data_IF_433946446417
#
_entry.id   IF_433946446417
#
_cell.length_a   1.000
_cell.length_b   1.000
_cell.length_c   1.000
_cell.angle_alpha   90.00
_cell.angle_beta   90.00
_cell.angle_gamma   90.00
#
_symmetry.space_group_name_H-M   'P 1'
#
loop_
_entity.id
_entity.type
_entity.pdbx_description
1 polymer ?
#
# COMPACT_ATOMS: atom_id res chain seq x y z
N UNK A 1 -8.30 -17.58 10.95
CA UNK A 1 -8.12 -15.74 11.02
C UNK A 1 -7.76 -15.10 10.20
N UNK A 2 -8.90 -14.04 9.60
CA UNK A 2 -9.06 -13.63 8.36
C UNK A 2 -7.81 -12.68 7.98
N UNK A 3 -7.39 -13.01 6.87
CA UNK A 3 -5.66 -12.44 6.40
C UNK A 3 -6.54 -10.74 5.82
N UNK A 4 -6.17 -10.16 6.53
CA UNK A 4 -6.60 -8.64 6.36
C UNK A 4 -5.36 -8.08 5.22
N UNK A 5 -5.80 -8.19 3.84
CA UNK A 5 -5.26 -7.22 2.95
C UNK A 5 -4.88 -5.75 3.30
N UNK A 6 -3.58 -6.00 3.03
CA UNK A 6 -2.99 -4.40 3.18
C UNK A 6 -2.22 -4.65 2.41
N UNK A 7 -2.08 -3.29 1.35
CA UNK A 7 -2.10 -2.47 0.28
C UNK A 7 -1.08 -1.44 -0.09
N UNK A 8 0.10 -1.42 -0.23
CA UNK A 8 0.78 -0.08 -0.57
C UNK A 8 0.03 0.85 -1.83
N UNK A 9 -0.29 1.84 -1.44
CA UNK A 9 -0.85 2.83 -2.65
C UNK A 9 0.33 3.71 -3.27
N UNK A 10 0.42 3.87 -4.59
CA UNK A 10 2.11 4.35 -5.73
C UNK A 10 1.22 5.50 -6.34
N UNK A 11 1.95 6.13 -6.80
CA UNK A 11 1.95 6.91 -7.98
C UNK A 11 2.46 6.27 -9.13
N UNK A 12 1.53 6.14 -10.01
CA UNK A 12 1.72 5.86 -11.52
C UNK A 12 2.70 7.10 -12.29
N UNK A 13 3.60 6.20 -12.73
CA UNK A 13 4.63 7.12 -13.79
C UNK A 13 3.71 7.89 -14.60
N UNK A 14 2.70 7.51 -15.29
CA UNK A 14 2.06 7.42 -16.62
C UNK A 14 1.17 8.61 -15.89
N UNK A 15 0.34 8.84 -15.10
CA UNK A 15 -0.37 9.25 -14.24
C UNK A 15 -0.43 10.32 -13.38
N UNK A 16 1.30 10.93 -13.08
CA UNK A 16 1.82 12.40 -12.18
C UNK A 16 0.69 13.15 -12.20
N UNK A 17 0.07 13.57 -13.58
CA UNK A 17 -0.45 14.86 -13.04
C UNK A 17 -1.64 15.13 -12.29
N UNK A 18 -2.52 13.26 -12.34
CA UNK A 18 -3.59 13.68 -11.29
C UNK A 18 -3.25 12.48 -10.09
N UNK A 19 -1.68 12.90 -9.89
CA UNK A 19 -1.44 12.26 -8.33
C UNK A 19 -2.27 12.70 -7.04
N UNK A 20 -2.09 13.85 -7.11
CA UNK A 20 -2.69 15.01 -6.09
C UNK A 20 -3.07 15.90 -6.76
N UNK A 21 -4.17 15.97 -6.53
CA UNK A 21 -5.26 17.20 -7.33
C UNK A 21 -5.81 18.28 -6.39
N UNK A 22 -5.98 17.79 -4.59
CA UNK A 22 -6.60 18.99 -3.86
C UNK A 22 -6.00 18.58 -2.73
N UNK A 23 -6.53 19.00 -1.73
CA UNK A 23 -6.28 18.86 -0.30
C UNK A 23 -7.78 19.26 0.65
N UNK A 24 -8.59 17.91 0.92
CA UNK A 24 -9.95 18.47 1.48
C UNK A 24 -9.76 18.94 2.72
N UNK A 25 -10.76 19.81 3.77
CA UNK A 25 -11.32 19.97 4.74
C UNK A 25 -12.17 19.08 5.17
N UNK A 26 -11.66 18.05 6.09
CA UNK A 26 -12.90 17.04 6.54
C UNK A 26 -12.98 17.17 7.86
N UNK A 27 -14.61 16.67 8.51
CA UNK A 27 -14.63 16.12 9.84
C UNK A 27 -13.94 14.94 10.48
N UNK A 28 -13.67 14.05 9.44
CA UNK A 28 -13.05 12.80 9.83
C UNK A 28 -11.72 12.46 8.97
N UNK A 29 -10.69 12.91 9.26
CA UNK A 29 -9.49 12.67 8.56
C UNK A 29 -9.05 11.25 9.03
N UNK A 30 -8.69 10.90 7.34
CA UNK A 30 -8.52 9.02 7.19
C UNK A 30 -6.84 8.93 7.50
N UNK A 31 -6.30 9.80 8.51
CA UNK A 31 -4.91 9.74 8.85
C UNK A 31 -5.27 9.85 10.57
N UNK A 32 -6.70 9.89 10.77
CA UNK A 32 -6.98 10.33 12.54
C UNK A 32 -5.91 11.08 13.09
N UNK A 33 -5.42 12.02 12.61
CA UNK A 33 -4.80 13.59 13.03
C UNK A 33 -5.31 14.42 12.85
N UNK A 34 -5.69 15.35 13.88
CA UNK A 34 -6.67 16.71 13.63
C UNK A 34 -5.26 17.66 13.59
N UNK A 35 -6.07 18.71 13.02
CA UNK A 35 -5.17 20.12 12.37
C UNK A 35 -5.14 20.63 13.68
N UNK A 36 -3.81 22.03 13.88
CA UNK A 36 -3.41 22.58 14.90
C UNK A 36 -4.27 23.77 14.14
N UNK A 37 -4.57 24.91 14.59
CA UNK A 37 -4.70 26.07 14.13
C UNK A 37 -4.15 27.30 15.34
N UNK A 38 -4.09 28.52 14.82
CA UNK A 38 -3.45 29.47 15.77
C UNK A 38 -4.38 30.31 15.95
N UNK A 39 -5.09 30.19 17.48
CA UNK A 39 -5.72 30.59 18.53
C UNK A 39 -6.45 29.89 19.54
N UNK A 40 -6.23 28.85 19.34
CA UNK A 40 -6.89 27.87 20.44
C UNK A 40 -5.74 27.95 21.66
N UNK A 41 -6.42 28.32 22.79
CA UNK A 41 -5.68 28.64 24.32
C UNK A 41 -5.60 26.71 24.49
N UNK A 42 -5.18 26.09 24.00
CA UNK A 42 -4.54 24.67 24.39
C UNK A 42 -2.59 24.45 24.36
N UNK A 43 -2.23 24.37 25.20
CA UNK A 43 -0.94 24.09 25.48
C UNK A 43 -0.12 25.52 25.93
N UNK A 44 0.98 25.63 26.37
CA UNK A 44 1.69 26.83 27.00
C UNK A 44 3.00 27.11 25.96
N UNK A 45 2.27 27.23 25.10
CA UNK A 45 3.44 27.69 23.72
C UNK A 45 3.34 29.22 23.75
N UNK A 46 3.99 29.99 24.57
CA UNK A 46 4.27 31.36 24.65
C UNK A 46 4.65 31.92 23.45
N UNK A 47 3.81 31.80 22.46
CA UNK A 47 4.21 32.72 20.67
C UNK A 47 3.44 33.73 21.50
N UNK A 48 3.87 34.95 21.94
CA UNK A 48 3.45 36.52 21.86
C UNK A 48 2.25 36.81 21.28
N UNK A 49 1.03 37.19 22.41
CA UNK A 49 -0.18 37.94 21.64
C UNK A 49 0.40 38.42 20.29
N UNK A 50 0.04 37.61 19.32
CA UNK A 50 0.29 38.44 17.72
C UNK A 50 -1.09 37.77 17.07
N UNK A 51 -2.05 38.79 16.86
CA UNK A 51 -3.11 38.82 16.05
C UNK A 51 -3.92 37.76 16.15
N UNK A 52 -5.26 37.71 16.69
CA UNK A 52 -6.33 37.15 17.23
C UNK A 52 -6.65 36.03 16.10
N UNK A 53 -6.67 36.53 14.80
CA UNK A 53 -6.84 35.57 13.72
C UNK A 53 -5.78 35.33 12.62
N UNK A 54 -5.04 35.21 12.31
CA UNK A 54 -4.21 34.73 11.28
C UNK A 54 -4.23 33.36 10.44
N UNK A 55 -5.28 32.92 10.87
CA UNK A 55 -6.27 31.83 10.23
C UNK A 55 -5.69 30.94 9.53
N UNK A 56 -4.46 30.40 10.44
CA UNK A 56 -3.18 29.22 9.74
C UNK A 56 -3.75 28.25 10.62
N UNK A 57 -3.60 26.77 10.17
CA UNK A 57 -3.72 26.03 10.60
C UNK A 57 -2.26 24.89 9.89
N UNK A 58 -2.28 23.99 10.95
CA UNK A 58 -1.01 23.45 10.48
C UNK A 58 -1.38 21.86 10.97
N UNK A 59 -1.29 20.77 9.81
CA UNK A 59 -1.69 19.31 10.00
C UNK A 59 -0.49 18.45 9.06
N UNK A 60 -0.24 17.56 9.47
CA UNK A 60 -0.05 16.13 8.17
C UNK A 60 -0.87 16.01 7.29
N UNK A 61 -0.52 16.20 6.24
CA UNK A 61 -1.21 16.16 4.60
C UNK A 61 -1.05 14.13 4.72
N UNK A 62 0.10 13.53 4.59
CA UNK A 62 0.23 11.89 4.72
C UNK A 62 1.59 11.68 5.62
N UNK A 63 1.18 10.61 6.39
CA UNK A 63 1.91 10.06 7.29
C UNK A 63 2.66 8.87 6.62
N UNK A 64 3.68 8.59 6.52
CA UNK A 64 4.05 7.01 5.72
C UNK A 64 3.93 5.96 6.68
N UNK A 65 4.20 4.73 6.10
CA UNK A 65 3.23 3.31 6.42
C UNK A 65 2.52 3.55 7.72
N UNK A 66 1.71 4.54 7.64
CA UNK A 66 0.23 4.22 8.66
C UNK A 66 -0.95 3.62 7.76
N UNK A 67 -1.45 2.91 8.17
CA UNK A 67 -2.22 1.89 7.89
C UNK A 67 -3.81 2.76 7.94
N UNK A 68 -4.07 2.71 6.70
CA UNK A 68 -5.53 3.68 6.24
C UNK A 68 -6.61 2.49 6.20
N UNK A 69 -7.69 2.00 7.08
CA UNK A 69 -8.69 1.51 6.92
C UNK A 69 -9.39 1.70 5.70
N UNK A 70 -9.84 0.71 4.74
CA UNK A 70 -10.84 0.93 2.93
C UNK A 70 -11.67 -0.08 3.69
N UNK A 71 -12.91 -0.14 3.31
CA UNK A 71 -13.95 -0.68 2.71
C UNK A 71 -14.78 -0.82 1.56
N UNK A 72 -14.57 -2.01 0.87
CA UNK A 72 -14.51 -1.92 -0.78
C UNK A 72 -16.18 -2.47 -0.76
N UNK A 73 -17.40 -1.80 -0.98
CA UNK A 73 -18.41 -2.15 -0.95
C UNK A 73 -18.74 -3.65 -2.47
N UNK A 74 -18.14 -3.27 -3.43
CA UNK A 74 -19.06 -4.09 -4.01
C UNK A 74 -18.09 -5.94 -3.87
N UNK A 75 -16.93 -5.85 -3.28
CA UNK A 75 -16.67 -7.28 -2.59
C UNK A 75 -16.89 -7.67 -1.15
N UNK A 76 -17.33 -6.54 -0.57
CA UNK A 76 -17.85 -6.66 1.09
C UNK A 76 -16.51 -7.00 1.96
N UNK A 77 -15.44 -6.70 1.09
CA UNK A 77 -14.22 -6.64 1.92
C UNK A 77 -13.18 -5.39 2.25
N UNK A 78 -13.15 -5.86 3.89
CA UNK A 78 -12.41 -4.78 4.24
C UNK A 78 -10.52 -4.75 4.29
N UNK A 79 -9.66 -3.67 3.83
CA UNK A 79 -8.65 -3.58 3.57
C UNK A 79 -8.02 -2.84 4.71
N UNK A 80 -6.51 -2.19 4.50
CA UNK A 80 -6.33 -1.71 4.74
C UNK A 80 -5.00 -1.19 3.79
N UNK A 81 -4.68 0.47 3.51
CA UNK A 81 -3.97 0.96 2.26
C UNK A 81 -2.34 1.81 3.28
N UNK A 82 -1.84 1.53 2.62
CA UNK A 82 -0.89 2.76 3.01
C UNK A 82 0.26 3.18 2.09
N UNK A 83 1.11 4.43 2.42
CA UNK A 83 1.44 5.40 1.90
C UNK A 83 3.68 4.83 1.79
N UNK A 84 4.32 4.83 1.64
CA UNK A 84 5.36 4.21 1.71
C UNK A 84 6.15 5.76 1.32
N UNK A 85 7.15 5.96 2.21
CA UNK A 85 8.33 7.46 2.41
C UNK A 85 8.49 8.03 1.27
N UNK A 86 8.82 7.51 0.51
CA UNK A 86 9.09 7.56 -1.44
C UNK A 86 7.81 8.14 -1.85
N UNK A 87 6.80 6.86 -1.61
CA UNK A 87 5.20 8.09 -2.28
C UNK A 87 5.21 9.01 -1.72
N UNK A 88 4.70 9.16 -0.02
CA UNK A 88 4.34 10.47 0.39
C UNK A 88 5.57 11.70 0.28
N UNK A 89 6.77 11.51 -0.12
CA UNK A 89 7.90 12.35 -0.61
C UNK A 89 7.28 12.95 -2.28
N UNK A 90 7.10 12.09 -3.05
CA UNK A 90 7.07 12.06 -4.61
C UNK A 90 5.40 12.84 -4.57
N UNK A 91 4.17 12.70 -3.69
CA UNK A 91 3.43 13.19 -3.73
C UNK A 91 3.49 14.69 -3.26
N UNK A 92 4.12 15.04 -2.16
CA UNK A 92 4.33 16.64 -1.95
C UNK A 92 5.00 17.32 -3.31
N UNK A 93 6.02 16.45 -3.47
CA UNK A 93 6.66 17.35 -5.09
C UNK A 93 5.29 17.53 -5.71
N UNK A 94 4.59 16.89 -6.31
CA UNK A 94 3.86 16.92 -7.13
C UNK A 94 2.86 17.77 -7.22
N UNK A 95 2.69 17.63 -5.93
CA UNK A 95 1.24 18.79 -5.55
C UNK A 95 1.73 20.32 -5.95
N UNK A 96 3.21 20.92 -5.75
CA UNK A 96 3.62 21.63 -5.74
C UNK A 96 3.43 21.84 -7.32
N UNK A 97 4.72 20.93 -8.17
CA UNK A 97 5.10 21.28 -9.74
C UNK A 97 3.54 21.29 -10.33
N UNK A 98 2.22 20.71 -10.11
CA UNK A 98 1.16 20.68 -10.52
C UNK A 98 -0.03 22.21 -10.15
N UNK A 99 1.22 23.27 -9.13
CA UNK A 99 0.11 24.28 -8.86
C UNK A 99 -1.30 23.98 -7.89
N UNK A 100 -1.24 22.46 -7.32
CA UNK A 100 -2.65 22.63 -6.39
C UNK A 100 -2.50 23.48 -5.19
N UNK A 101 -1.75 24.07 -4.81
CA UNK A 101 -1.32 24.80 -3.60
C UNK A 101 -2.98 25.69 -3.22
N UNK A 102 -3.32 26.26 -4.16
CA UNK A 102 -5.12 26.54 -4.39
C UNK A 102 -5.83 25.84 -4.53
N UNK A 103 -5.47 24.64 -4.46
CA UNK A 103 -6.99 23.84 -4.96
C UNK A 103 -6.92 22.96 -3.15
N UNK A 104 -8.33 23.57 -2.94
CA UNK A 104 -8.87 22.93 -1.78
C UNK A 104 -10.59 22.43 -1.90
N UNK A 105 -10.83 21.21 -1.18
CA UNK A 105 -12.45 20.46 -1.07
C UNK A 105 -12.85 20.46 0.09
N UNK A 106 -14.21 20.51 0.36
CA UNK A 106 -14.44 20.48 1.89
C UNK A 106 -15.53 19.29 1.38
N UNK A 107 -14.93 18.09 2.44
CA UNK A 107 -15.44 16.89 2.69
C UNK A 107 -15.59 15.75 1.23
N UNK A 108 -14.62 16.03 0.81
CA UNK A 108 -14.34 15.62 -0.87
C UNK A 108 -15.55 15.72 -2.14
N UNK A 109 -16.50 17.10 -1.68
CA UNK A 109 -17.52 17.40 -2.55
C UNK A 109 -16.91 18.49 -3.35
N UNK A 110 -16.78 19.63 -2.38
CA UNK A 110 -17.51 20.63 -3.64
C UNK A 110 -15.42 21.53 -2.84
N UNK A 111 -15.17 21.97 -4.64
CA UNK A 111 -14.50 23.09 -4.63
C UNK A 111 -14.28 24.44 -3.69
N UNK A 112 -13.66 24.95 -2.41
CA UNK A 112 -13.78 25.71 -1.78
C UNK A 112 -12.64 27.08 -2.02
N UNK A 113 -12.92 28.25 -2.65
CA UNK A 113 -12.01 29.00 -2.23
C UNK A 113 -11.64 29.92 -1.73
N UNK A 114 -10.31 30.40 -1.17
CA UNK A 114 -10.06 31.27 -0.09
C UNK A 114 -9.00 30.50 0.77
N UNK A 115 -8.91 28.92 0.06
CA UNK A 115 -7.77 28.30 1.41
C UNK A 115 -6.83 28.05 0.48
N UNK A 116 -5.82 28.64 1.18
CA UNK A 116 -4.08 28.07 0.36
C UNK A 116 -3.08 27.50 1.12
N UNK A 117 -2.86 26.56 0.76
CA UNK A 117 -0.97 26.00 1.15
C UNK A 117 0.47 26.74 1.05
N UNK A 118 0.35 27.86 2.61
CA UNK A 118 0.96 28.60 2.02
C UNK A 118 2.51 27.35 2.91
N UNK A 119 2.78 26.85 3.21
CA UNK A 119 3.87 26.21 3.13
C UNK A 119 3.80 24.41 3.13
N UNK A 120 4.79 24.10 2.22
CA UNK A 120 5.08 22.60 2.17
C UNK A 120 5.94 21.68 2.41
N UNK A 121 6.62 21.05 3.53
CA UNK A 121 7.53 20.02 3.64
C UNK A 121 7.46 18.77 4.62
N UNK A 122 8.66 18.16 4.34
CA UNK A 122 9.08 16.59 4.76
C UNK A 122 9.69 16.76 6.42
N UNK A 123 8.99 15.77 7.39
CA UNK A 123 9.96 15.87 8.09
C UNK A 123 11.14 15.01 7.98
N UNK A 124 12.25 15.37 8.29
CA UNK A 124 13.42 14.64 7.98
C UNK A 124 13.94 14.55 9.22
N UNK A 125 14.25 15.28 10.30
CA UNK A 125 13.87 15.04 11.68
C UNK A 125 13.16 15.37 12.61
N UNK A 126 12.12 13.88 13.09
CA UNK A 126 11.44 14.36 13.64
C UNK A 126 11.46 15.07 15.37
N UNK A 127 12.85 15.02 15.77
CA UNK A 127 13.06 15.86 16.81
C UNK A 127 14.03 17.15 16.47
N UNK A 128 13.87 17.76 15.89
CA UNK A 128 14.08 18.86 15.34
C UNK A 128 13.07 19.91 14.59
N UNK A 129 11.95 19.19 14.25
CA UNK A 129 11.50 19.64 13.00
C UNK A 129 10.26 20.74 13.59
N UNK A 130 9.80 21.51 12.92
CA UNK A 130 9.25 22.96 13.76
C UNK A 130 7.40 22.19 14.22
N UNK A 131 7.41 20.85 13.46
CA UNK A 131 5.58 19.93 13.95
C UNK A 131 5.82 20.03 15.09
N UNK A 132 7.15 19.79 15.84
CA UNK A 132 7.04 19.37 17.59
C UNK A 132 6.49 20.82 18.08
N UNK A 133 6.99 21.82 17.79
CA UNK A 133 6.11 23.32 18.33
C UNK A 133 5.07 23.43 18.27
N UNK A 134 4.07 23.01 17.94
CA UNK A 134 2.59 22.30 17.26
C UNK A 134 2.15 21.35 18.43
N UNK A 135 2.68 20.29 18.76
CA UNK A 135 2.35 19.38 19.57
C UNK A 135 2.89 18.34 18.72
N UNK A 136 3.26 18.40 17.85
CA UNK A 136 2.79 16.87 16.92
C UNK A 136 4.03 15.76 16.98
N UNK A 137 3.44 14.58 17.34
CA UNK A 137 4.66 13.89 17.28
C UNK A 137 4.72 12.38 16.17
N UNK A 138 5.50 12.56 14.78
CA UNK A 138 4.93 12.60 14.00
C UNK A 138 6.51 11.51 13.08
N UNK A 139 6.57 10.26 12.52
CA UNK A 139 7.51 9.84 11.77
C UNK A 139 8.07 11.15 10.72
N UNK A 140 9.53 10.54 10.68
CA UNK A 140 10.44 10.88 9.32
C UNK A 140 9.57 10.27 8.10
N UNK A 141 9.55 11.59 7.31
CA UNK A 141 9.27 11.39 5.60
C UNK A 141 7.38 11.95 5.92
N UNK A 142 6.84 12.16 6.68
CA UNK A 142 5.46 12.70 6.79
C UNK A 142 5.63 13.77 6.51
N UNK A 143 4.46 14.19 5.55
CA UNK A 143 4.16 15.55 4.75
C UNK A 143 3.31 16.36 5.68
N UNK A 144 4.28 17.52 5.96
CA UNK A 144 3.45 18.35 6.24
C UNK A 144 2.64 20.10 5.71
N UNK A 145 1.81 20.55 5.80
CA UNK A 145 1.50 21.65 4.93
C UNK A 145 0.80 22.39 6.77
N UNK A 146 1.01 23.71 5.75
CA UNK A 146 0.64 24.97 6.45
C UNK A 146 -0.65 26.16 5.67
N UNK A 147 -1.92 25.94 5.88
CA UNK A 147 -2.42 26.17 4.90
C UNK A 147 -3.27 27.82 5.86
N UNK A 148 -3.66 28.98 4.83
CA UNK A 148 -4.53 30.05 5.33
C UNK A 148 -5.73 29.79 4.81
N UNK A 149 -6.28 30.26 5.98
CA UNK A 149 -8.19 30.29 5.84
C UNK A 149 -8.61 31.57 5.52
N UNK A 150 -8.80 32.14 4.36
CA UNK A 150 -9.29 33.47 3.98
C UNK A 150 -10.66 33.21 3.69
N UNK A 151 -11.80 32.01 3.92
CA UNK A 151 -12.99 31.72 3.28
C UNK A 151 -13.62 32.19 5.03
N UNK A 152 -14.88 32.83 5.19
CA UNK A 152 -14.97 33.09 6.73
C UNK A 152 -16.27 31.85 7.10
N UNK A 153 -16.32 31.30 5.73
CA UNK A 153 -17.55 30.33 6.32
C UNK A 153 -16.67 28.72 6.54
N UNK A 154 -15.58 28.53 5.89
CA UNK A 154 -14.62 27.51 6.16
C UNK A 154 -13.96 27.72 7.51
N UNK A 155 -13.91 28.99 7.77
CA UNK A 155 -13.00 29.45 9.17
C UNK A 155 -14.05 29.12 10.43
N UNK A 156 -15.24 29.54 10.20
CA UNK A 156 -16.43 29.21 11.63
C UNK A 156 -16.44 28.08 11.63
N UNK A 157 -16.68 26.99 10.22
CA UNK A 157 -16.71 25.36 11.06
C UNK A 157 -15.39 24.90 10.92
N UNK A 158 -14.09 25.28 11.04
CA UNK A 158 -12.97 24.97 11.44
C UNK A 158 -13.03 25.40 13.59
N UNK A 159 -13.57 26.88 13.72
CA UNK A 159 -13.87 27.25 14.53
C UNK A 159 -14.55 26.39 15.89
N UNK A 160 -15.69 26.10 15.09
CA UNK A 160 -16.53 25.40 15.80
C UNK A 160 -16.15 23.80 16.29
N UNK A 161 -15.22 23.22 15.54
CA UNK A 161 -15.11 21.63 15.76
C UNK A 161 -15.43 20.85 14.46
N UNK A 162 -16.27 21.16 13.80
CA UNK A 162 -17.18 20.57 12.49
C UNK A 162 -15.75 19.96 11.54
N UNK A 163 -15.12 20.40 11.66
CA UNK A 163 -14.23 20.54 10.30
C UNK A 163 -12.34 20.10 11.19
N UNK A 164 -11.74 18.99 11.32
CA UNK A 164 -11.47 18.75 12.03
C UNK A 164 -9.64 18.46 11.49
N UNK A 165 -9.68 17.84 10.34
CA UNK A 165 -8.41 17.45 9.39
C UNK A 165 -8.27 18.16 8.35
N UNK A 166 -6.93 17.40 7.70
CA UNK A 166 -7.17 16.99 6.14
C UNK A 166 -7.05 15.60 5.62
N UNK A 167 -7.77 15.64 4.35
CA UNK A 167 -7.43 14.29 3.45
C UNK A 167 -6.94 15.07 1.96
N UNK A 168 -6.44 13.88 1.67
CA UNK A 168 -5.84 14.17 0.18
C UNK A 168 -6.99 13.77 -0.73
N UNK A 169 -6.74 14.41 -1.43
CA UNK A 169 -7.38 14.00 -2.83
C UNK A 169 -6.55 13.77 -4.28
N UNK A 170 -6.43 12.59 -5.23
CA UNK A 170 -5.48 12.41 -5.76
C UNK A 170 -5.81 10.85 -6.38
N UNK A 171 -5.06 10.81 -7.84
CA UNK A 171 -5.67 9.06 -8.08
C UNK A 171 -4.13 8.54 -7.51
N UNK A 172 -4.35 7.17 -6.81
CA UNK A 172 -3.41 6.30 -6.65
C UNK A 172 -3.59 5.15 -6.74
N UNK A 173 -2.56 4.49 -7.76
CA UNK A 173 -2.60 2.64 -7.85
C UNK A 173 -2.61 2.42 -6.78
N UNK A 174 -2.76 1.08 -6.64
CA UNK A 174 -3.43 -0.15 -5.90
C UNK A 174 -1.15 -0.53 -6.38
N UNK A 175 0.23 -0.27 -6.20
CA UNK A 175 0.94 -1.44 -5.87
C UNK A 175 0.40 -2.98 -5.56
N UNK A 176 -0.24 -3.45 -6.63
CA UNK A 176 -0.07 -5.06 -7.18
C UNK A 176 1.48 -4.68 -6.46
N UNK A 177 1.89 -5.67 -5.29
CA UNK A 177 3.06 -6.45 -5.44
C UNK A 177 3.08 -6.87 -6.91
N UNK A 178 3.89 -5.91 -7.73
CA UNK A 178 4.69 -6.83 -8.96
C UNK A 178 5.18 -7.96 -8.40
N UNK A 179 5.01 -9.02 -7.23
CA UNK A 179 5.66 -10.59 -7.84
C UNK A 179 6.59 -10.18 -8.85
N UNK A 180 7.54 -9.82 -8.38
CA UNK A 180 8.72 -9.68 -9.35
C UNK A 180 8.61 -10.08 -10.55
N UNK A 181 8.21 -9.85 -11.38
CA UNK A 181 8.40 -10.69 -12.82
C UNK A 181 9.39 -10.95 -13.37
N UNK A 182 10.26 -11.00 -11.87
CA UNK A 182 11.33 -12.61 -12.16
C UNK A 182 10.40 -13.37 -13.07
N UNK A 183 10.58 -13.67 -14.33
CA UNK A 183 10.07 -14.56 -14.93
C UNK A 183 10.52 -15.78 -14.40
N UNK A 184 9.99 -16.74 -13.77
CA UNK A 184 11.05 -17.90 -12.82
C UNK A 184 11.67 -18.48 -14.21
N UNK A 185 12.75 -18.43 -13.62
CA UNK A 185 13.71 -19.15 -14.87
C UNK A 185 12.92 -20.74 -14.84
N UNK A 186 13.62 -20.79 -16.45
CA UNK A 186 12.69 -22.10 -16.55
C UNK A 186 13.69 -23.32 -15.77
N UNK A 187 14.24 -22.95 -14.46
CA UNK A 187 15.02 -23.80 -13.49
C UNK A 187 13.90 -23.59 -12.47
N UNK A 188 13.92 -22.51 -12.25
CA UNK A 188 12.75 -22.44 -10.98
C UNK A 188 11.06 -22.79 -11.54
N UNK A 189 10.70 -22.92 -12.71
CA UNK A 189 9.78 -23.25 -13.64
C UNK A 189 9.49 -25.31 -13.37
N UNK A 190 10.49 -25.34 -13.49
CA UNK A 190 11.36 -26.89 -13.03
C UNK A 190 11.05 -27.52 -12.05
N UNK A 191 11.72 -26.97 -11.23
CA UNK A 191 11.76 -26.73 -9.94
C UNK A 191 10.25 -27.45 -8.88
N UNK A 192 9.72 -25.89 -9.59
CA UNK A 192 8.13 -25.95 -8.37
C UNK A 192 7.48 -26.98 -9.03
N UNK A 193 7.41 -27.42 -10.50
CA UNK A 193 6.72 -28.70 -11.13
C UNK A 193 7.21 -30.09 -10.40
N UNK A 194 8.53 -30.20 -10.40
CA UNK A 194 9.19 -31.39 -9.71
C UNK A 194 8.53 -31.23 -8.77
N UNK A 195 8.42 -30.06 -7.49
CA UNK A 195 7.93 -30.53 -6.04
C UNK A 195 6.45 -30.63 -5.68
N UNK A 196 5.92 -30.37 -7.11
CA UNK A 196 4.41 -30.65 -7.26
C UNK A 196 3.94 -32.11 -7.57
N UNK A 197 4.88 -32.60 -8.77
CA UNK A 197 4.39 -33.96 -9.26
C UNK A 197 5.23 -35.26 -8.47
N UNK A 198 6.28 -34.75 -7.64
CA UNK A 198 6.86 -35.63 -6.74
C UNK A 198 6.27 -36.63 -5.93
N UNK A 199 5.27 -35.84 -4.74
CA UNK A 199 4.26 -36.62 -4.24
C UNK A 199 3.29 -37.52 -5.08
N UNK A 200 2.98 -37.29 -6.53
CA UNK A 200 2.12 -38.25 -6.82
C UNK A 200 2.98 -39.19 -7.62
N UNK A 201 4.03 -38.85 -8.21
CA UNK A 201 5.08 -39.85 -8.32
C UNK A 201 5.20 -40.81 -7.43
N UNK A 202 5.57 -40.14 -6.36
CA UNK A 202 5.86 -40.84 -5.37
C UNK A 202 5.14 -42.30 -4.75
N UNK A 203 3.74 -41.53 -4.62
CA UNK A 203 3.04 -42.28 -4.64
C UNK A 203 2.20 -43.41 -5.57
N UNK A 204 2.63 -43.63 -6.43
CA UNK A 204 2.73 -44.32 -8.07
C UNK A 204 3.45 -45.10 -7.84
N UNK A 205 4.93 -44.76 -7.20
CA UNK A 205 5.98 -45.75 -6.95
C UNK A 205 5.93 -46.87 -5.78
N UNK A 206 5.14 -46.23 -4.86
CA UNK A 206 4.93 -46.84 -3.57
C UNK A 206 3.78 -47.53 -3.81
N UNK A 207 2.83 -47.85 -4.70
CA UNK A 207 1.99 -48.79 -4.97
C UNK A 207 2.27 -49.85 -5.77
N UNK A 208 3.40 -49.75 -6.91
CA UNK A 208 4.14 -50.56 -7.73
C UNK A 208 5.00 -51.03 -6.80
N UNK A 209 5.58 -50.61 -5.84
CA UNK A 209 6.71 -51.71 -4.65
C UNK A 209 6.22 -52.78 -4.22
N UNK A 210 4.51 -52.62 -4.11
CA UNK A 210 3.82 -53.61 -3.24
C UNK A 210 3.49 -55.15 -4.27
N UNK A 211 3.78 -54.44 -5.55
CA UNK A 211 3.49 -55.89 -6.63
C UNK A 211 4.68 -56.30 -7.25
N UNK A 212 5.74 -55.47 -7.20
CA UNK A 212 7.06 -55.99 -8.39
C UNK A 212 8.40 -55.09 -7.64
N UNK A 213 9.18 -55.53 -7.85
CA UNK A 213 10.67 -55.45 -7.30
C UNK A 213 10.87 -54.04 -8.22
N UNK A 214 11.00 -52.70 -7.44
CA UNK A 214 11.09 -51.93 -8.46
C UNK A 214 13.02 -51.67 -9.00
N UNK A 215 13.54 -52.06 -7.91
CA UNK A 215 15.59 -52.34 -8.22
C UNK A 215 15.47 -52.82 -9.84
N UNK A 216 15.06 -53.87 -9.79
CA UNK A 216 14.95 -54.49 -11.20
C UNK A 216 14.09 -54.37 -12.37
N UNK A 217 13.17 -53.43 -12.28
CA UNK A 217 12.36 -53.37 -13.33
C UNK A 217 12.81 -52.42 -13.87
N UNK A 218 12.66 -53.52 -15.96
CA UNK A 218 13.33 -52.90 -16.77
C UNK A 218 12.33 -51.82 -17.60
N UNK A 219 13.23 -51.13 -17.68
CA UNK A 219 12.92 -49.88 -18.73
C UNK A 219 11.34 -49.92 -19.32
N UNK A 220 11.77 -51.17 -20.50
CA UNK A 220 10.61 -51.59 -21.32
C UNK A 220 9.14 -51.75 -20.80
N UNK A 221 9.41 -52.88 -19.63
CA UNK A 221 8.34 -53.36 -19.31
C UNK A 221 7.41 -52.63 -18.50
N UNK A 222 8.39 -51.29 -17.63
CA UNK A 222 7.40 -50.30 -16.83
C UNK A 222 7.11 -49.58 -17.77
N UNK A 223 7.59 -49.23 -19.30
CA UNK A 223 6.76 -48.29 -20.29
C UNK A 223 5.76 -48.85 -20.60
N UNK A 224 5.84 -50.28 -20.89
CA UNK A 224 4.42 -51.02 -21.23
C UNK A 224 3.38 -51.28 -20.33
N UNK A 225 3.50 -51.47 -19.20
CA UNK A 225 2.54 -51.46 -17.85
C UNK A 225 2.25 -50.07 -17.65
N UNK A 226 3.15 -49.23 -17.79
CA UNK A 226 2.35 -47.71 -17.35
C UNK A 226 1.48 -47.21 -18.34
N UNK A 227 1.79 -47.79 -19.99
CA UNK A 227 0.57 -47.40 -21.20
C UNK A 227 -0.70 -47.17 -21.02
N UNK A 228 -0.79 -48.82 -19.91
CA UNK A 228 -2.10 -49.21 -19.78
C UNK A 228 -3.32 -48.63 -19.38
N UNK A 229 -2.49 -47.49 -18.09
CA UNK A 229 -3.33 -46.28 -17.37
C UNK A 229 -3.33 -45.51 -17.85
N UNK A 230 -2.16 -44.67 -18.58
CA UNK A 230 -1.40 -43.28 -18.33
C UNK A 230 -1.31 -42.92 -19.97
N UNK A 231 -0.86 -41.62 -20.61
CA UNK A 231 -0.41 -41.13 -21.84
C UNK A 231 1.05 -41.67 -21.60
N UNK A 232 1.49 -42.27 -23.08
CA UNK A 232 3.00 -42.16 -23.39
C UNK A 232 3.95 -41.24 -22.47
N UNK A 233 3.65 -40.20 -22.71
CA UNK A 233 4.30 -38.67 -22.26
C UNK A 233 4.65 -39.28 -20.22
N UNK A 234 3.37 -39.60 -19.87
CA UNK A 234 3.18 -39.66 -18.12
C UNK A 234 4.10 -41.26 -18.12
N UNK A 235 3.79 -42.52 -18.69
CA UNK A 235 4.36 -43.46 -18.76
C UNK A 235 6.14 -43.47 -18.43
N UNK A 236 6.25 -42.12 -19.25
CA UNK A 236 7.65 -41.89 -19.75
C UNK A 236 8.57 -41.35 -17.94
N UNK A 237 7.49 -40.00 -17.77
CA UNK A 237 7.91 -39.80 -16.38
C UNK A 237 7.77 -40.27 -15.40
N UNK A 238 6.58 -41.35 -15.60
CA UNK A 238 6.91 -42.19 -13.83
C UNK A 238 7.99 -43.17 -13.92
N UNK A 239 8.38 -44.21 -14.89
CA UNK A 239 9.59 -44.72 -15.12
C UNK A 239 10.81 -44.21 -14.92
N UNK A 240 10.78 -43.06 -15.87
CA UNK A 240 12.16 -41.93 -15.13
C UNK A 240 12.03 -41.66 -14.07
N UNK A 241 11.40 -41.58 -13.13
CA UNK A 241 11.57 -40.97 -11.39
C UNK A 241 11.73 -42.39 -11.06
N UNK A 242 10.81 -43.59 -11.28
CA UNK A 242 11.31 -44.98 -10.26
C UNK A 242 12.54 -45.47 -11.02
N UNK A 243 13.06 -45.07 -11.84
CA UNK A 243 14.82 -45.59 -12.13
C UNK A 243 15.83 -44.61 -11.70
N UNK A 244 15.30 -43.52 -11.48
CA UNK A 244 16.57 -42.31 -10.88
C UNK A 244 16.15 -42.33 -9.53
N UNK A 245 14.99 -43.41 -8.51
CA UNK A 245 14.89 -43.30 -6.96
C UNK A 245 15.47 -44.56 -6.68
N UNK A 246 15.44 -45.86 -7.43
CA UNK A 246 15.01 -46.82 -6.74
C UNK A 246 16.02 -48.03 -8.09
N UNK A 247 16.28 -47.36 -9.36
CA UNK A 247 17.39 -48.22 -9.73
C UNK A 247 18.90 -48.09 -10.00
N UNK A 248 19.55 -49.12 -9.97
CA UNK A 248 21.12 -49.18 -9.71
C UNK A 248 21.67 -48.62 -10.93
#
# INVERSE_FOLDING_TARGET
MKNTKIVELVIDEDSQELAIDAISLVSAPAIEENWVFFGKEKNNLTFAKVDEEKRMLVSPALIPDKQIFRHDPQTSSDYYVYFSKSTVRKASELYLKNNNHHKATQEHEERVSGVLTVESWIIDDPKMDKSTLYGFSLPKGTWMVSMRINNDEIWKEIKSGNLKGLSIEGYFTDRMEKMSEKTPTDQEILKALNEMLNPKLENIAKELSKTQNLEDYPWDQCIADQTKAHSKEEAEKICGYIKSKYGN
#
